data_IF_444225422161
#
_entry.id   IF_444225422161
#
_cell.length_a   1.000
_cell.length_b   1.000
_cell.length_c   1.000
_cell.angle_alpha   90.00
_cell.angle_beta   90.00
_cell.angle_gamma   90.00
#
_symmetry.space_group_name_H-M   'P 1'
#
loop_
_entity.id
_entity.type
_entity.pdbx_description
1 polymer ?
#
# COMPACT_ATOMS: atom_id res chain seq x y z
N UNK A 1 -12.44 8.42 -9.55
CA UNK A 1 -10.81 7.78 -9.81
C UNK A 1 -11.15 6.47 -10.11
N UNK A 2 -10.64 5.82 -11.03
CA UNK A 2 -10.59 4.41 -11.80
C UNK A 2 -9.30 3.54 -11.27
N UNK A 3 -9.15 2.78 -10.30
CA UNK A 3 -7.68 1.92 -10.10
C UNK A 3 -7.99 0.72 -11.15
N UNK A 4 -6.91 0.37 -11.71
CA UNK A 4 -7.16 -0.89 -12.24
C UNK A 4 -5.86 -1.93 -11.76
N UNK A 5 -5.88 -3.32 -11.47
CA UNK A 5 -4.85 -4.11 -10.98
C UNK A 5 -4.76 -5.30 -11.76
N UNK A 6 -3.63 -5.53 -12.46
CA UNK A 6 -3.45 -6.71 -12.95
C UNK A 6 -2.90 -7.49 -12.25
N UNK A 7 -4.05 -9.15 -11.85
CA UNK A 7 -3.37 -9.67 -10.63
C UNK A 7 -2.57 -11.00 -12.03
N UNK A 8 -1.55 -10.61 -11.46
CA UNK A 8 -0.38 -11.38 -11.71
C UNK A 8 -0.77 -12.98 -11.03
N UNK A 9 -0.75 -13.85 -11.40
CA UNK A 9 -0.85 -15.36 -11.11
C UNK A 9 0.37 -16.17 -10.77
N UNK A 10 1.20 -15.93 -9.79
CA UNK A 10 2.31 -16.38 -9.24
C UNK A 10 2.06 -17.91 -8.93
N UNK A 11 1.97 -18.85 -9.60
CA UNK A 11 2.36 -20.28 -9.35
C UNK A 11 3.14 -21.25 -8.19
N UNK A 12 3.44 -19.86 -7.07
CA UNK A 12 4.03 -20.43 -5.76
C UNK A 12 5.45 -21.26 -6.10
N UNK A 13 5.50 -21.33 -7.26
CA UNK A 13 7.22 -22.22 -6.85
C UNK A 13 8.44 -21.35 -6.79
N UNK A 14 8.10 -19.85 -6.36
CA UNK A 14 9.36 -18.83 -6.10
C UNK A 14 9.34 -19.24 -4.24
N UNK A 15 10.19 -20.12 -4.30
CA UNK A 15 11.11 -20.76 -2.90
C UNK A 15 11.19 -19.15 -2.43
N UNK A 16 10.90 -18.51 -1.29
CA UNK A 16 11.07 -17.54 -0.51
C UNK A 16 9.76 -16.79 -0.14
N UNK A 17 9.10 -16.04 1.14
CA UNK A 17 9.78 -15.26 1.95
C UNK A 17 10.19 -13.60 1.71
N UNK A 18 10.38 -13.69 0.21
CA UNK A 18 10.61 -12.83 0.16
C UNK A 18 10.59 -12.49 -1.51
N UNK A 19 9.82 -11.01 -1.69
CA UNK A 19 9.19 -10.82 -3.04
C UNK A 19 10.66 -10.16 -3.61
N UNK A 20 11.76 -10.98 -3.54
CA UNK A 20 12.76 -10.74 -4.37
C UNK A 20 12.87 -11.48 -6.06
N UNK A 21 11.88 -11.47 -6.75
CA UNK A 21 11.11 -11.70 -8.12
C UNK A 21 10.61 -10.47 -8.73
N UNK A 22 10.90 -10.27 -9.47
CA UNK A 22 9.89 -9.15 -10.02
C UNK A 22 8.38 -9.78 -10.57
N UNK A 23 8.57 -11.08 -10.74
CA UNK A 23 7.39 -11.81 -11.37
C UNK A 23 5.78 -12.19 -10.71
N UNK A 24 6.08 -11.72 -8.98
CA UNK A 24 5.21 -11.52 -7.94
C UNK A 24 4.59 -10.35 -7.43
N UNK A 25 5.34 -9.02 -8.25
CA UNK A 25 5.12 -7.80 -7.80
C UNK A 25 3.77 -7.32 -8.48
N UNK A 26 2.87 -6.64 -7.21
CA UNK A 26 1.72 -5.90 -7.43
C UNK A 26 1.78 -4.38 -8.13
N UNK A 27 0.72 -4.38 -9.42
CA UNK A 27 1.13 -3.03 -9.88
C UNK A 27 -0.62 -2.76 -9.92
N UNK A 28 -0.36 -1.19 -9.85
CA UNK A 28 -2.01 -0.37 -10.07
C UNK A 28 -2.14 0.50 -10.73
N UNK A 29 -2.52 0.89 -11.76
CA UNK A 29 -2.81 1.90 -12.64
C UNK A 29 -3.97 2.69 -12.46
N UNK A 30 -3.86 4.12 -11.81
CA UNK A 30 -4.79 5.18 -11.59
C UNK A 30 -5.11 6.19 -12.49
N UNK A 31 -6.76 6.23 -12.48
CA UNK A 31 -7.07 7.52 -13.62
C UNK A 31 -8.14 8.15 -12.83
N UNK A 32 -7.87 9.69 -12.95
CA UNK A 32 -8.83 10.54 -12.73
C UNK A 32 -8.68 12.00 -13.25
N UNK A 33 -9.78 12.17 -14.12
CA UNK A 33 -10.79 11.68 -13.84
C UNK A 33 -10.83 9.90 -14.76
N UNK A 34 -11.57 9.64 -14.78
CA UNK A 34 -12.01 7.77 -15.81
C UNK A 34 -11.39 8.30 -16.60
N UNK A 35 -10.49 7.53 -17.45
CA UNK A 35 -10.06 7.62 -18.97
C UNK A 35 -8.80 8.49 -19.10
N UNK A 36 -8.33 9.38 -17.75
CA UNK A 36 -6.96 10.11 -18.20
C UNK A 36 -6.00 9.51 -16.92
N UNK A 37 -4.96 8.74 -17.62
CA UNK A 37 -3.84 7.91 -17.00
C UNK A 37 -3.27 9.35 -15.73
N UNK A 38 -2.95 9.51 -14.58
CA UNK A 38 -2.35 10.37 -13.75
C UNK A 38 -1.08 10.09 -13.34
N UNK A 39 -0.98 8.03 -13.27
CA UNK A 39 -0.25 7.42 -12.53
C UNK A 39 -0.30 6.09 -11.86
N UNK A 40 0.87 5.64 -11.61
CA UNK A 40 1.12 3.83 -10.92
C UNK A 40 1.28 3.41 -9.33
N UNK A 41 0.77 2.65 -9.22
CA UNK A 41 1.51 2.25 -8.00
C UNK A 41 2.00 0.75 -8.56
N UNK A 42 3.41 0.76 -7.45
CA UNK A 42 4.12 -0.09 -7.76
C UNK A 42 4.58 -1.26 -6.99
N UNK A 43 4.40 -2.34 -6.09
CA UNK A 43 5.22 -2.94 -5.34
C UNK A 43 6.47 -2.98 -5.58
N UNK A 44 7.55 -3.01 -4.27
CA UNK A 44 8.58 -3.50 -4.32
C UNK A 44 9.27 -4.18 -3.42
N UNK A 45 10.01 -4.99 -4.30
CA UNK A 45 10.62 -6.15 -3.62
C UNK A 45 11.33 -5.83 -2.12
N UNK A 46 11.11 -6.52 -1.76
CA UNK A 46 11.49 -6.69 -0.01
C UNK A 46 11.56 -7.72 1.15
N UNK A 47 11.93 -8.17 1.90
CA UNK A 47 12.25 -9.29 2.20
C UNK A 47 11.62 -9.13 3.67
N UNK A 48 11.00 -8.31 4.42
CA UNK A 48 10.30 -8.20 5.35
C UNK A 48 9.76 -7.06 5.26
N UNK A 49 9.63 -6.49 4.79
CA UNK A 49 8.53 -4.95 4.90
C UNK A 49 8.18 -4.73 3.17
N UNK A 50 6.49 -4.40 3.74
CA UNK A 50 5.98 -4.13 2.37
C UNK A 50 6.15 -2.45 1.90
N UNK A 51 6.21 -2.36 0.88
CA UNK A 51 7.21 -1.14 0.17
C UNK A 51 6.01 -1.10 -1.27
N UNK A 52 5.73 0.32 -1.45
CA UNK A 52 4.89 0.52 -2.73
C UNK A 52 5.75 1.53 -3.24
N UNK A 53 6.02 1.93 -4.59
CA UNK A 53 6.47 3.26 -5.01
C UNK A 53 5.11 3.81 -5.66
N UNK A 54 5.16 5.13 -5.75
CA UNK A 54 4.10 6.32 -6.34
C UNK A 54 4.70 6.99 -7.41
N UNK A 55 4.23 6.33 -8.53
CA UNK A 55 4.62 6.61 -9.85
C UNK A 55 3.90 7.99 -10.57
N UNK A 56 4.56 8.80 -11.18
CA UNK A 56 3.49 9.89 -11.97
C UNK A 56 3.03 9.23 -13.50
N UNK A 57 2.37 9.87 -13.99
CA UNK A 57 2.02 9.87 -15.57
C UNK A 57 3.19 9.98 -16.11
N UNK A 58 4.92 10.59 -15.68
CA UNK A 58 5.79 10.84 -16.56
C UNK A 58 6.78 9.59 -16.26
N UNK A 59 6.31 8.39 -15.82
CA UNK A 59 7.01 7.12 -15.14
C UNK A 59 8.16 7.66 -13.86
N UNK A 60 8.46 8.51 -13.23
CA UNK A 60 8.66 9.00 -12.82
C UNK A 60 8.22 8.72 -11.19
N UNK A 61 9.34 8.07 -10.10
CA UNK A 61 9.24 7.47 -8.80
C UNK A 61 8.88 9.17 -7.59
N UNK A 62 7.89 9.72 -7.33
CA UNK A 62 7.76 10.83 -6.58
C UNK A 62 7.65 10.11 -5.02
N UNK A 63 6.73 9.45 -4.88
CA UNK A 63 6.91 9.25 -3.53
C UNK A 63 6.85 7.74 -3.11
N UNK A 64 7.11 7.38 -2.05
CA UNK A 64 7.59 5.91 -1.55
C UNK A 64 6.12 5.91 -0.20
N UNK A 65 5.95 4.24 -0.24
CA UNK A 65 4.99 4.10 0.93
C UNK A 65 5.82 2.65 1.42
N UNK A 66 6.34 2.61 3.04
CA UNK A 66 6.78 1.69 3.52
C UNK A 66 6.28 1.28 4.55
N UNK A 67 5.76 -0.10 4.75
CA UNK A 67 5.65 -0.82 6.60
C UNK A 67 6.78 -0.70 7.42
N UNK A 68 6.68 -0.02 8.33
CA UNK A 68 7.88 0.17 9.12
C UNK A 68 7.77 -1.30 10.18
N UNK A 69 6.97 -1.99 9.92
CA UNK A 69 6.87 -3.74 10.56
C UNK A 69 7.01 -4.53 9.31
N UNK A 70 7.29 -5.63 9.65
CA UNK A 70 6.77 -7.16 9.03
C UNK A 70 4.76 -7.42 9.13
N UNK A 71 3.94 -7.16 8.12
CA UNK A 71 3.00 -7.41 7.96
C UNK A 71 2.93 -9.17 7.72
N UNK A 72 3.44 -9.99 8.95
CA UNK A 72 3.36 -11.29 9.35
C UNK A 72 2.27 -11.91 9.70
N UNK A 73 1.52 -13.08 9.10
CA UNK A 73 0.44 -13.71 9.33
C UNK A 73 1.00 -14.95 10.68
N UNK A 74 2.35 -14.93 11.31
CA UNK A 74 2.85 -16.28 11.90
C UNK A 74 2.85 -16.11 13.28
N UNK A 75 3.47 -17.05 13.69
CA UNK A 75 3.65 -16.90 15.53
C UNK A 75 4.68 -15.81 15.78
N UNK A 76 5.31 -14.85 15.01
CA UNK A 76 5.47 -13.36 15.70
C UNK A 76 5.10 -12.81 16.65
N UNK A 77 5.04 -12.73 17.41
CA UNK A 77 4.40 -11.87 18.87
C UNK A 77 4.64 -10.17 18.87
N UNK A 78 4.54 -9.99 16.70
CA UNK A 78 5.06 -8.30 16.78
C UNK A 78 3.35 -8.24 16.73
N UNK A 79 2.83 -7.55 18.17
CA UNK A 79 1.82 -6.46 17.89
C UNK A 79 2.23 -5.05 17.62
N UNK A 80 2.23 -5.09 16.39
CA UNK A 80 2.76 -3.68 15.35
C UNK A 80 1.46 -3.16 15.42
N UNK A 81 1.91 -1.99 15.20
CA UNK A 81 1.44 -0.77 15.05
C UNK A 81 1.43 -1.17 13.28
N UNK A 82 -0.26 -0.62 12.93
CA UNK A 82 -0.31 -0.82 11.36
C UNK A 82 -0.56 0.68 10.83
N UNK A 83 1.02 1.18 10.51
CA UNK A 83 1.42 2.11 10.06
C UNK A 83 2.27 2.06 9.39
N UNK A 84 1.95 3.07 7.78
CA UNK A 84 2.53 2.81 6.89
C UNK A 84 3.01 4.00 6.68
N UNK A 85 4.43 3.99 6.71
CA UNK A 85 5.29 5.89 6.42
C UNK A 85 5.05 6.08 4.93
N UNK A 86 4.83 7.46 4.46
CA UNK A 86 4.64 8.27 3.22
C UNK A 86 5.93 9.22 2.75
N UNK A 87 7.32 8.45 2.04
CA UNK A 87 8.42 9.00 2.04
C UNK A 87 8.75 9.85 1.12
N UNK A 88 9.16 10.82 0.88
CA UNK A 88 9.07 11.66 -0.73
C UNK A 88 10.36 10.82 -1.64
N UNK A 89 10.66 11.72 -2.59
CA UNK A 89 11.41 10.88 -3.70
C UNK A 89 12.75 10.51 -3.18
N UNK A 90 13.60 11.40 -2.29
CA UNK A 90 14.65 10.85 -1.53
C UNK A 90 14.44 9.63 -0.56
N UNK A 91 13.16 9.14 -0.69
CA UNK A 91 13.29 7.79 0.42
C UNK A 91 13.89 8.00 1.98
N UNK A 92 14.07 9.02 2.47
CA UNK A 92 14.51 9.55 3.46
C UNK A 92 13.48 10.29 4.26
N UNK A 93 12.44 11.51 3.38
CA UNK A 93 11.97 12.69 3.91
C UNK A 93 10.29 12.18 4.43
N UNK A 94 9.78 11.99 5.47
CA UNK A 94 8.51 11.66 6.12
C UNK A 94 7.70 12.62 5.69
N UNK A 95 6.67 12.73 4.70
CA UNK A 95 5.96 13.51 4.26
C UNK A 95 4.13 13.09 5.18
N UNK A 96 4.48 12.12 5.24
CA UNK A 96 2.56 11.38 5.68
C UNK A 96 2.55 10.03 6.43
N UNK A 97 1.59 9.60 6.47
CA UNK A 97 1.07 8.31 7.12
C UNK A 97 -0.21 7.47 6.96
N UNK A 98 -0.17 6.30 6.59
CA UNK A 98 -1.61 5.60 6.78
C UNK A 98 -1.18 4.87 7.67
N UNK A 99 -2.69 4.94 8.79
CA UNK A 99 -2.86 4.45 9.70
C UNK A 99 -4.23 3.70 9.73
N UNK A 100 -4.09 2.33 10.23
CA UNK A 100 -4.98 1.53 10.61
C UNK A 100 -5.57 1.65 11.88
N UNK A 101 -6.72 2.52 11.99
CA UNK A 101 -7.13 2.45 13.57
C UNK A 101 -7.72 0.94 14.09
N UNK A 102 -7.22 0.66 15.35
CA UNK A 102 -7.82 -0.48 15.82
C UNK A 102 -9.11 0.14 16.65
N UNK A 103 -10.16 -0.10 16.64
CA UNK A 103 -11.51 -0.17 16.87
C UNK A 103 -11.84 -0.60 18.32
N UNK A 104 -10.55 -1.43 18.84
CA UNK A 104 -10.07 -2.79 20.29
C UNK A 104 -11.46 -4.02 19.60
N UNK A 105 -11.07 -5.11 21.01
CA UNK A 105 -11.81 -6.34 20.62
C UNK A 105 -13.01 -6.43 20.62
N UNK A 106 -13.70 -5.16 20.63
CA UNK A 106 -15.23 -5.40 20.96
C UNK A 106 -16.24 -4.91 19.75
N UNK A 107 -15.39 -4.13 18.61
CA UNK A 107 -15.97 -3.28 17.76
C UNK A 107 -15.80 -3.54 16.55
N UNK A 108 -15.03 -4.87 16.20
CA UNK A 108 -14.56 -5.42 15.05
C UNK A 108 -15.52 -6.59 15.20
N UNK A 109 -15.89 -7.24 16.07
CA UNK A 109 -17.28 -8.05 15.61
C UNK A 109 -18.34 -7.53 15.57
N UNK A 110 -18.80 -6.41 15.58
CA UNK A 110 -19.94 -5.82 14.64
C UNK A 110 -20.06 -4.97 13.43
N UNK A 111 -18.66 -4.53 12.92
CA UNK A 111 -19.03 -3.86 11.71
C UNK A 111 -17.40 -4.32 11.20
N UNK A 112 -18.33 -4.46 9.99
CA UNK A 112 -16.73 -5.42 8.75
C UNK A 112 -15.87 -4.02 8.22
N UNK A 113 -16.37 -2.99 8.62
CA UNK A 113 -15.62 -1.82 8.39
C UNK A 113 -14.19 -1.82 8.63
N UNK A 114 -12.80 -1.68 7.98
CA UNK A 114 -12.01 -0.91 8.48
C UNK A 114 -11.66 0.76 8.19
N UNK A 115 -11.20 0.97 9.40
CA UNK A 115 -11.11 2.33 9.35
C UNK A 115 -9.22 2.59 9.53
N UNK A 116 -9.22 3.76 8.59
CA UNK A 116 -7.82 3.92 7.93
C UNK A 116 -7.89 6.01 7.97
N UNK A 117 -6.82 6.18 8.62
CA UNK A 117 -6.28 7.59 8.08
C UNK A 117 -5.15 7.79 7.37
N UNK A 118 -4.95 8.65 6.10
CA UNK A 118 -4.10 9.00 5.88
C UNK A 118 -3.79 10.38 5.70
N UNK A 119 -2.45 10.97 5.91
CA UNK A 119 -1.68 12.31 5.93
C UNK A 119 -1.14 12.54 5.02
N UNK A 120 -1.48 13.78 4.28
CA UNK A 120 -0.55 14.66 3.63
C UNK A 120 0.01 15.99 3.52
N UNK A 121 1.05 16.43 3.37
CA UNK A 121 1.16 17.95 3.35
C UNK A 121 0.19 18.86 3.02
N UNK A 122 0.05 20.08 3.08
CA UNK A 122 -1.09 20.66 2.38
C UNK A 122 -0.68 21.08 0.85
N UNK A 123 0.92 21.30 0.72
CA UNK A 123 1.19 21.86 -0.46
C UNK A 123 1.18 20.40 -1.89
N UNK A 124 1.42 19.21 -1.09
CA UNK A 124 1.07 17.97 -1.92
C UNK A 124 0.62 17.92 -3.44
N UNK A 125 0.69 17.67 -4.56
CA UNK A 125 -0.01 17.57 -6.16
C UNK A 125 -0.95 16.69 -5.28
N UNK A 126 -2.63 17.12 -6.00
CA UNK A 126 -3.79 16.96 -6.19
C UNK A 126 -3.74 15.74 -6.93
N UNK A 127 -3.14 14.75 -8.04
CA UNK A 127 -2.95 13.74 -8.48
C UNK A 127 -1.91 12.57 -7.63
N UNK A 128 -0.87 13.22 -6.50
CA UNK A 128 -0.50 12.20 -6.28
C UNK A 128 -1.35 11.82 -4.78
N UNK A 129 -1.62 12.83 -4.04
CA UNK A 129 -3.08 12.49 -3.03
C UNK A 129 -4.32 11.38 -3.33
N UNK A 130 -4.29 11.15 -4.87
CA UNK A 130 -5.27 10.49 -5.48
C UNK A 130 -4.64 9.46 -5.41
N UNK A 131 -3.20 9.19 -5.82
CA UNK A 131 -2.48 8.46 -6.04
C UNK A 131 -2.08 7.13 -4.88
N UNK A 132 -2.04 8.37 -3.68
CA UNK A 132 -1.61 7.68 -2.45
C UNK A 132 -3.21 7.06 -1.49
N UNK A 133 -4.44 7.87 -2.06
CA UNK A 133 -5.58 7.54 -2.21
C UNK A 133 -5.98 5.31 -2.34
N UNK A 134 -5.11 5.73 -3.58
CA UNK A 134 -5.34 4.56 -4.41
C UNK A 134 -4.48 3.25 -3.87
N UNK A 135 -3.43 3.65 -3.53
CA UNK A 135 -2.17 2.64 -2.80
C UNK A 135 -3.14 2.55 -1.33
N UNK A 136 -3.45 3.20 -0.66
CA UNK A 136 -4.58 3.04 0.70
C UNK A 136 -5.52 1.60 0.29
N UNK A 137 -6.22 1.69 -0.80
CA UNK A 137 -7.11 1.24 -1.38
C UNK A 137 -6.50 -0.46 -1.77
N UNK A 138 -5.31 -0.10 -2.42
CA UNK A 138 -4.28 -1.97 -2.83
C UNK A 138 -3.85 -2.19 -1.34
N UNK A 139 -3.30 -1.20 -0.80
CA UNK A 139 -2.94 -2.10 0.65
C UNK A 139 -3.68 -2.89 1.83
N UNK A 140 -5.19 -2.34 1.87
CA UNK A 140 -6.49 -2.80 2.44
C UNK A 140 -6.67 -4.10 1.53
N UNK A 141 -7.13 -4.13 0.23
CA UNK A 141 -6.71 -5.40 -0.49
C UNK A 141 -5.77 -6.71 -0.56
N UNK A 142 -4.86 -6.04 -0.25
CA UNK A 142 -3.94 -6.54 -0.08
C UNK A 142 -3.79 -7.70 1.60
N UNK A 143 -3.55 -6.87 2.19
CA UNK A 143 -3.34 -7.41 3.96
C UNK A 143 -4.70 -7.53 4.41
N UNK A 144 -5.41 -6.77 4.27
CA UNK A 144 -6.62 -6.78 5.32
C UNK A 144 -8.56 -7.58 4.92
N UNK A 145 -8.43 -7.26 3.97
CA UNK A 145 -9.55 -8.08 3.17
C UNK A 145 -9.36 -9.11 2.75
N UNK A 146 -8.34 -10.29 3.02
CA UNK A 146 -8.14 -11.45 2.69
C UNK A 146 -8.02 -12.16 4.20
N UNK A 147 -8.15 -11.47 4.93
CA UNK A 147 -8.07 -12.00 6.55
C UNK A 147 -9.70 -12.49 7.04
N UNK A 148 -10.50 -11.77 6.46
CA UNK A 148 -12.13 -12.34 7.10
C UNK A 148 -12.52 -13.38 6.07
N UNK A 149 -12.04 -14.47 6.01
CA UNK A 149 -12.24 -15.48 5.22
C UNK A 149 -11.79 -16.74 6.07
#
# INVERSE_FOLDING_TARGET
>A
IRIERNRKFCTGICFCFANSCDCCTEEAFVESPPGTYIGKIRQKASCCRTRFNLINESNEKILSISSDYCICNGPCYCCCENKFTIVGYDDHTEIGAIHKKYAGFIHEAFTDAELFTITFPRDLDTRMKAIGLAALFLINIMHFTQQNR
#
